data_IF_270242512083
#
_entry.id   IF_270242512083
#
_cell.length_a   1.000
_cell.length_b   1.000
_cell.length_c   1.000
_cell.angle_alpha   90.00
_cell.angle_beta   90.00
_cell.angle_gamma   90.00
#
_symmetry.space_group_name_H-M   'P 1'
#
loop_
_entity.id
_entity.type
_entity.pdbx_description
1 polymer ?
#
# COMPACT_ATOMS: atom_id res chain seq x y z
N UNK A 1 16.66 8.50 32.16
CA UNK A 1 16.68 7.49 31.07
C UNK A 1 15.56 8.18 29.91
N UNK A 2 16.44 8.44 29.15
CA UNK A 2 15.28 9.64 28.07
C UNK A 2 14.38 8.33 27.31
N UNK A 3 13.53 8.44 26.99
CA UNK A 3 12.77 7.34 26.63
C UNK A 3 13.50 7.08 25.07
N UNK A 4 14.17 6.11 24.08
CA UNK A 4 14.41 6.24 22.51
C UNK A 4 13.01 6.39 21.98
N UNK A 5 13.49 7.17 21.04
CA UNK A 5 12.31 7.17 19.83
C UNK A 5 12.27 6.13 19.18
N UNK A 6 11.21 5.76 18.43
CA UNK A 6 11.11 5.11 17.05
C UNK A 6 12.08 5.39 16.40
N UNK A 7 12.49 6.70 15.74
CA UNK A 7 13.83 7.51 14.82
C UNK A 7 15.11 6.65 15.21
N UNK A 8 15.31 6.99 16.70
CA UNK A 8 16.45 6.43 16.73
C UNK A 8 16.48 4.73 17.62
N UNK A 9 15.51 4.07 17.88
CA UNK A 9 15.33 2.94 17.07
C UNK A 9 15.85 2.31 15.74
N UNK A 10 14.80 3.53 15.04
CA UNK A 10 15.42 2.74 13.64
C UNK A 10 16.45 3.22 12.89
N UNK A 11 17.04 4.18 13.46
CA UNK A 11 18.65 4.41 13.02
C UNK A 11 19.81 3.28 13.79
N UNK A 12 19.33 3.07 15.03
CA UNK A 12 20.71 1.95 15.31
C UNK A 12 20.38 0.51 14.48
N UNK A 13 18.97 0.12 14.53
CA UNK A 13 18.41 -0.80 13.28
C UNK A 13 18.97 -0.78 12.13
N UNK A 14 18.81 0.47 11.46
CA UNK A 14 19.79 0.74 9.86
C UNK A 14 21.11 0.22 10.37
N UNK A 15 21.99 1.28 11.41
CA UNK A 15 23.42 0.67 11.56
C UNK A 15 23.83 -0.82 11.87
N UNK A 16 22.85 -1.73 12.36
CA UNK A 16 23.43 -2.85 12.96
C UNK A 16 23.29 -3.97 11.89
N UNK A 17 22.39 -3.11 10.60
CA UNK A 17 22.06 -3.97 9.54
C UNK A 17 22.77 -3.55 8.47
N UNK A 18 23.31 -2.77 8.46
CA UNK A 18 24.03 -1.79 7.42
C UNK A 18 24.57 -2.53 6.34
N UNK A 19 25.40 -4.37 6.50
CA UNK A 19 25.66 -4.92 5.29
C UNK A 19 24.45 -5.76 4.56
N UNK A 20 23.61 -6.02 5.29
CA UNK A 20 22.17 -6.66 4.62
C UNK A 20 21.64 -5.67 3.52
N UNK A 21 21.36 -4.27 4.19
CA UNK A 21 20.85 -3.44 3.87
C UNK A 21 21.57 -2.96 2.75
N UNK A 22 23.24 -2.23 2.23
CA UNK A 22 23.94 -2.46 1.36
C UNK A 22 23.86 -3.60 0.32
N UNK A 23 23.51 -4.89 0.53
CA UNK A 23 23.97 -5.68 -0.35
C UNK A 23 21.77 -6.03 -0.53
N UNK A 24 20.97 -5.53 0.21
CA UNK A 24 19.53 -5.59 -0.44
C UNK A 24 19.19 -4.44 -1.49
N UNK A 25 20.21 -3.37 -1.63
CA UNK A 25 20.43 -2.13 -2.16
C UNK A 25 20.94 -2.99 -3.38
N UNK A 26 22.22 -2.63 -3.68
CA UNK A 26 23.55 -3.07 -4.42
C UNK A 26 23.11 -4.56 -5.51
N UNK A 27 22.28 -5.56 -4.83
CA UNK A 27 21.83 -7.02 -5.43
C UNK A 27 20.35 -6.16 -6.49
N UNK A 28 21.00 -6.18 -7.90
CA UNK A 28 20.72 -6.15 -8.83
C UNK A 28 19.15 -7.17 -9.03
N UNK A 29 17.78 -7.24 -8.79
CA UNK A 29 17.07 -8.01 -8.77
C UNK A 29 17.07 -8.90 -9.90
N UNK A 30 17.13 -10.38 -9.93
CA UNK A 30 17.21 -11.12 -11.03
C UNK A 30 16.47 -11.33 -11.61
N UNK A 31 15.49 -10.33 -11.85
CA UNK A 31 14.16 -10.19 -12.50
C UNK A 31 13.02 -11.38 -11.56
N UNK A 32 12.22 -10.36 -10.74
CA UNK A 32 11.04 -10.51 -9.91
C UNK A 32 10.01 -10.13 -10.48
N UNK A 33 8.81 -10.76 -11.01
CA UNK A 33 7.42 -10.23 -10.90
C UNK A 33 7.41 -9.65 -10.27
N UNK A 34 6.42 -8.43 -9.84
CA UNK A 34 6.17 -8.05 -8.87
C UNK A 34 4.88 -8.99 -7.77
N UNK A 35 4.84 -10.09 -8.32
CA UNK A 35 3.80 -11.07 -7.45
C UNK A 35 4.57 -11.88 -6.83
N UNK A 36 5.94 -12.38 -7.20
CA UNK A 36 7.02 -12.81 -6.44
C UNK A 36 7.13 -12.65 -5.30
N UNK A 37 6.91 -11.03 -4.95
CA UNK A 37 6.92 -9.70 -3.82
C UNK A 37 6.23 -10.41 -2.98
N UNK A 38 4.47 -11.17 -2.85
CA UNK A 38 3.30 -11.11 -2.40
C UNK A 38 3.51 -12.55 -1.85
N UNK A 39 4.27 -12.51 -0.79
CA UNK A 39 3.11 -13.84 0.02
C UNK A 39 2.17 -14.08 0.76
N UNK A 40 1.48 -13.49 0.36
CA UNK A 40 -0.24 -13.67 0.81
C UNK A 40 -0.27 -14.44 2.58
N UNK A 41 -1.06 -13.60 3.67
CA UNK A 41 -0.94 -12.41 3.48
C UNK A 41 -0.09 -11.64 3.91
N UNK A 42 0.03 -10.18 2.72
CA UNK A 42 1.35 -9.11 2.81
C UNK A 42 0.59 -7.88 3.16
N UNK A 43 1.95 -7.20 3.44
CA UNK A 43 1.37 -5.68 3.73
C UNK A 43 2.79 -5.07 2.71
N UNK A 44 2.47 -4.20 1.63
CA UNK A 44 3.51 -3.17 0.83
C UNK A 44 2.73 -2.26 1.06
N UNK A 45 4.21 -1.36 1.05
CA UNK A 45 4.43 0.19 1.27
C UNK A 45 4.90 0.59 -0.05
N UNK A 46 4.18 1.18 -1.19
CA UNK A 46 4.42 1.85 -2.16
C UNK A 46 5.15 3.08 -1.64
N UNK A 47 6.10 3.38 -1.59
CA UNK A 47 6.91 4.89 -1.70
C UNK A 47 7.70 5.33 -3.22
N UNK A 48 7.37 6.79 -2.70
CA UNK A 48 7.89 7.54 -4.00
C UNK A 48 7.68 9.18 -4.07
N UNK A 49 8.53 9.44 -4.77
CA UNK A 49 7.92 11.20 -5.08
C UNK A 49 6.46 11.39 -5.48
N UNK A 50 6.24 12.39 -5.43
CA UNK A 50 5.20 12.91 -5.88
C UNK A 50 5.03 12.63 -7.58
N UNK A 51 3.76 12.11 -7.92
CA UNK A 51 3.48 12.07 -9.51
C UNK A 51 4.34 11.02 -9.80
N UNK A 52 5.09 10.05 -9.42
CA UNK A 52 5.95 8.93 -9.77
C UNK A 52 4.92 7.70 -10.24
N UNK A 53 3.90 7.90 -10.59
CA UNK A 53 3.12 6.46 -10.66
C UNK A 53 2.19 5.91 -9.76
N UNK A 54 2.50 5.99 -8.46
CA UNK A 54 2.37 5.05 -6.78
C UNK A 54 1.10 4.51 -7.17
N UNK A 55 -0.06 5.21 -7.06
CA UNK A 55 -1.52 4.99 -7.24
C UNK A 55 -1.56 3.59 -8.54
N UNK A 56 -0.91 4.46 -9.36
CA UNK A 56 -1.11 3.19 -10.93
C UNK A 56 -0.08 1.75 -10.32
N UNK A 57 0.65 2.10 -9.96
CA UNK A 57 1.82 0.95 -9.35
C UNK A 57 0.53 0.05 -8.40
N UNK A 58 -0.38 0.56 -7.67
CA UNK A 58 -1.16 -0.31 -6.71
C UNK A 58 -2.15 -0.71 -7.16
N UNK A 59 -2.71 0.19 -8.38
CA UNK A 59 -4.03 -0.45 -9.08
C UNK A 59 -3.38 -1.94 -10.25
N UNK A 60 -2.29 -1.85 -10.53
CA UNK A 60 -1.20 -3.32 -11.48
C UNK A 60 -1.26 -3.88 -10.87
N UNK A 61 -0.74 -3.69 -9.51
CA UNK A 61 -0.29 -5.31 -8.36
C UNK A 61 -2.12 -5.58 -8.05
N UNK A 62 -3.32 -5.05 -7.64
CA UNK A 62 -4.33 -5.33 -7.64
C UNK A 62 -4.67 -6.32 -8.68
N UNK A 63 -4.37 -5.73 -9.74
CA UNK A 63 -4.90 -6.07 -11.63
C UNK A 63 -4.48 -7.78 -11.49
N UNK A 64 -3.11 -7.10 -11.18
CA UNK A 64 -2.32 -8.84 -11.07
C UNK A 64 -2.73 -9.84 -10.01
N UNK A 65 -2.95 -9.64 -9.02
CA UNK A 65 -3.47 -10.32 -8.02
C UNK A 65 -4.71 -10.78 -8.19
N UNK A 66 -5.88 -10.45 -8.82
CA UNK A 66 -6.78 -10.21 -8.80
C UNK A 66 -6.92 -11.18 -10.39
N UNK A 67 -6.39 -11.01 -11.23
CA UNK A 67 -5.87 -12.28 -12.43
C UNK A 67 -5.73 -13.71 -12.15
N UNK A 68 -4.14 -13.58 -10.92
CA UNK A 68 -3.78 -14.91 -10.67
C UNK A 68 -4.60 -15.56 -9.38
N UNK A 69 -5.22 -15.26 -9.03
CA UNK A 69 -6.12 -15.41 -7.67
C UNK A 69 -7.19 -15.63 -7.57
N UNK A 70 -7.65 -14.77 -8.05
CA UNK A 70 -8.98 -14.21 -8.06
C UNK A 70 -10.01 -13.57 -7.34
N UNK A 71 -8.92 -12.71 -6.36
CA UNK A 71 -9.43 -11.91 -5.39
C UNK A 71 -10.16 -10.56 -5.85
N UNK A 72 -11.20 -10.33 -5.36
CA UNK A 72 -11.36 -8.84 -5.52
C UNK A 72 -10.29 -7.25 -4.77
N UNK A 73 -10.12 -6.17 -5.17
CA UNK A 73 -9.61 -5.43 -5.41
C UNK A 73 -10.29 -4.56 -4.47
N UNK A 74 -10.06 -3.67 -3.66
CA UNK A 74 -10.96 -2.73 -2.94
C UNK A 74 -10.00 -1.08 -2.69
N UNK A 75 -10.63 -0.07 -3.13
CA UNK A 75 -9.93 1.54 -3.35
C UNK A 75 -10.60 2.00 -2.07
N UNK A 76 -9.84 2.03 -1.00
CA UNK A 76 -10.25 2.87 0.42
C UNK A 76 -9.50 3.91 0.12
N UNK A 77 -10.77 4.93 0.40
CA UNK A 77 -10.92 6.34 0.16
C UNK A 77 -11.41 6.69 1.60
N UNK A 78 -10.67 7.71 2.30
CA UNK A 78 -11.26 8.11 3.76
C UNK A 78 -12.26 8.35 3.41
N UNK A 79 -13.21 9.09 4.90
CA UNK A 79 -14.25 8.59 4.65
C UNK A 79 -15.30 10.80 4.35
N UNK A 80 -14.09 11.27 4.27
CA UNK A 80 -13.88 13.20 4.21
C UNK A 80 -14.24 13.36 2.53
N UNK A 81 -13.85 11.72 1.84
CA UNK A 81 -13.86 11.89 0.48
C UNK A 81 -15.59 12.13 0.09
N UNK A 82 -16.25 13.38 -1.05
CA UNK A 82 -17.06 13.96 -1.32
C UNK A 82 -18.06 12.27 -1.86
N UNK A 83 -19.32 11.86 -1.83
CA UNK A 83 -20.01 11.16 -2.09
C UNK A 83 -20.15 11.28 -3.93
N UNK A 84 -20.17 12.47 -4.46
CA UNK A 84 -20.29 12.52 -5.54
C UNK A 84 -18.76 11.98 -6.30
N UNK A 85 -17.43 12.16 -5.88
CA UNK A 85 -16.25 12.07 -6.35
C UNK A 85 -16.34 10.44 -5.77
N UNK A 86 -16.57 9.63 -4.61
CA UNK A 86 -16.75 8.73 -4.97
C UNK A 86 -17.30 7.52 -6.25
N UNK A 87 -18.38 7.41 -6.14
CA UNK A 87 -19.51 7.31 -7.56
C UNK A 87 -18.70 8.03 -8.26
N UNK A 88 -17.85 8.56 -9.18
CA UNK A 88 -17.26 8.99 -10.17
C UNK A 88 -16.06 8.59 -10.56
N UNK A 89 -15.33 7.85 -8.79
CA UNK A 89 -14.06 7.06 -9.06
C UNK A 89 -14.94 5.45 -9.29
N UNK A 90 -15.79 5.22 -8.47
CA UNK A 90 -16.32 4.01 -9.18
C UNK A 90 -16.80 3.57 -10.63
N UNK A 91 -17.36 4.35 -11.36
CA UNK A 91 -17.39 4.70 -12.14
C UNK A 91 -16.69 3.89 -13.38
N UNK A 92 -15.43 4.63 -12.97
CA UNK A 92 -14.05 4.59 -13.84
C UNK A 92 -13.31 2.96 -13.56
N UNK A 93 -13.42 2.67 -12.16
CA UNK A 93 -13.39 1.37 -11.88
C UNK A 93 -13.69 0.01 -12.89
N UNK A 94 -12.91 -0.62 -13.02
CA UNK A 94 -13.70 -2.12 -13.11
C UNK A 94 -14.56 -3.20 -12.17
N UNK A 95 -15.11 -3.82 -12.70
CA UNK A 95 -16.31 -4.44 -11.74
C UNK A 95 -15.63 -4.97 -10.55
N UNK A 96 -14.11 -5.86 -10.73
CA UNK A 96 -13.44 -6.13 -9.62
C UNK A 96 -13.14 -5.59 -8.87
N UNK A 97 -13.33 -3.90 -9.06
CA UNK A 97 -12.83 -3.09 -7.82
C UNK A 97 -14.22 -2.06 -7.81
N UNK A 98 -13.89 -2.06 -6.00
CA UNK A 98 -15.09 -1.42 -5.53
C UNK A 98 -14.38 -0.44 -4.27
N UNK A 99 -14.88 0.82 -4.41
CA UNK A 99 -14.42 1.69 -3.64
C UNK A 99 -15.37 1.62 -2.29
N UNK A 100 -14.25 1.86 -1.04
CA UNK A 100 -14.85 1.68 0.64
C UNK A 100 -14.32 3.15 0.75
N UNK A 101 -15.21 3.23 2.12
CA UNK A 101 -14.49 3.99 3.17
C UNK A 101 -13.95 3.60 4.49
N UNK A 102 -14.72 2.30 4.60
CA UNK A 102 -15.03 2.07 6.07
C UNK A 102 -13.89 0.58 5.68
N UNK A 103 -13.39 0.52 6.79
CA UNK A 103 -12.65 -1.11 7.32
C UNK A 103 -14.07 -2.47 7.09
N UNK A 104 -15.35 -2.05 7.65
CA UNK A 104 -16.01 -2.89 8.02
C UNK A 104 -16.59 -3.12 6.74
N UNK A 105 -16.57 -2.31 5.75
CA UNK A 105 -16.89 -2.77 4.25
C UNK A 105 -15.29 -3.43 3.49
N UNK A 106 -14.77 -3.79 4.25
CA UNK A 106 -13.88 -4.95 3.42
C UNK A 106 -14.21 -6.51 3.70
N UNK A 107 -14.13 -6.85 2.17
CA UNK A 107 -14.80 -8.14 2.06
C UNK A 107 -13.18 -9.14 2.60
N UNK A 108 -13.21 -10.41 2.77
CA UNK A 108 -12.24 -11.05 3.42
C UNK A 108 -11.79 -11.44 1.70
N UNK A 109 -10.39 -12.30 2.07
CA UNK A 109 -9.11 -12.41 0.93
C UNK A 109 -9.73 -11.66 -0.43
N UNK A 110 -8.94 -10.26 -0.14
CA UNK A 110 -8.92 -9.14 -1.05
C UNK A 110 -7.85 -8.14 -0.90
N UNK A 111 -7.68 -7.82 -2.20
CA UNK A 111 -6.64 -6.52 -2.08
C UNK A 111 -7.12 -5.05 -1.64
N UNK A 112 -6.61 -4.61 -0.53
CA UNK A 112 -6.81 -3.28 -0.32
C UNK A 112 -5.96 -2.19 -0.48
N UNK A 113 -6.00 -1.24 -1.41
CA UNK A 113 -5.00 0.41 -1.79
C UNK A 113 -5.77 0.93 -0.94
N UNK A 114 -5.09 1.24 -0.18
CA UNK A 114 -5.18 2.52 0.28
C UNK A 114 -3.98 3.86 0.15
N UNK A 115 -4.59 4.20 -0.46
CA UNK A 115 -3.99 5.62 -1.05
C UNK A 115 -3.99 7.50 0.06
N UNK A 116 -2.42 7.64 -0.15
CA UNK A 116 -2.73 8.60 0.93
C UNK A 116 -2.50 8.43 2.60
N UNK A 117 -2.39 7.46 2.76
CA UNK A 117 -2.47 6.56 4.44
C UNK A 117 -2.25 7.40 4.85
N UNK A 118 -0.90 8.61 5.14
CA UNK A 118 -0.45 9.51 5.93
C UNK A 118 -1.45 10.22 6.09
N UNK A 119 -2.51 10.77 5.55
CA UNK A 119 -3.52 11.69 5.22
C UNK A 119 -4.43 11.65 6.40
N UNK A 120 -4.77 10.15 6.52
CA UNK A 120 -5.69 9.54 7.29
C UNK A 120 -5.05 8.51 8.98
N UNK A 121 -3.93 8.90 8.65
CA UNK A 121 -3.48 8.67 10.17
C UNK A 121 -2.96 9.78 10.79
N UNK A 122 -3.28 11.07 10.56
CA UNK A 122 -3.01 12.13 10.78
C UNK A 122 -4.19 12.77 11.53
N UNK A 123 -5.04 12.75 10.55
CA UNK A 123 -6.76 12.70 10.91
C UNK A 123 -7.13 12.27 12.22
N UNK A 124 -6.46 10.96 13.11
CA UNK A 124 -6.76 10.11 13.71
C UNK A 124 -5.70 10.60 15.46
N UNK A 125 -4.99 11.39 15.18
CA UNK A 125 -4.26 12.39 16.07
C UNK A 125 -4.50 13.79 16.50
N UNK A 126 -5.57 14.15 15.85
CA UNK A 126 -6.37 15.22 16.70
C UNK A 126 -7.81 15.35 17.25
#
# INVERSE_FOLDING_TARGET
>A
MTKKTFLDKMRQWRKDKEEQYARAIMEKPDHSTILKLFSLPAIALILGSRRFGKTATAHKIGEDLHRSRGVNVMVHLPPSCPQEVRKTIQKQLPDYMTVTTKTAEWEKNSVVIYDEAAQTAHARRT
#
